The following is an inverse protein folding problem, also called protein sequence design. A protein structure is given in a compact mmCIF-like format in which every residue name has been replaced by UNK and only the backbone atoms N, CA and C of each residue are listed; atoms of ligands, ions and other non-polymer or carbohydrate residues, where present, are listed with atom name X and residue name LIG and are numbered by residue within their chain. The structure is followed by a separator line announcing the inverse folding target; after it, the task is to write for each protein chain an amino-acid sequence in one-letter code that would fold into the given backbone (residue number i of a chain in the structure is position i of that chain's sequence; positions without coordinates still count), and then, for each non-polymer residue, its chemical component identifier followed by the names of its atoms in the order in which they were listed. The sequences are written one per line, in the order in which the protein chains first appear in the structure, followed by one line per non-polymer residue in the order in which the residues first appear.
data_IF_977639083965
#
_entry.id   IF_977639083965
#
_cell.length_a   1.000
_cell.length_b   1.000
_cell.length_c   1.000
_cell.angle_alpha   90.00
_cell.angle_beta   90.00
_cell.angle_gamma   90.00
#
_symmetry.space_group_name_H-M   'P 1'
#
loop_
_entity.id
_entity.type
_entity.pdbx_description
1 polymer ?
#
# COMPACT_ATOMS: atom_id res chain seq x y z
N UNK A 1 -54.14 -44.57 15.16
CA UNK A 1 -52.86 -45.24 15.81
C UNK A 1 -51.63 -45.79 14.83
N UNK A 2 -50.50 -45.98 14.83
CA UNK A 2 -49.53 -44.26 14.97
C UNK A 2 -48.74 -44.59 14.21
N UNK A 3 -48.32 -43.43 14.29
CA UNK A 3 -47.17 -42.63 13.36
C UNK A 3 -46.19 -43.57 13.03
N UNK A 4 -45.36 -43.33 11.66
CA UNK A 4 -43.93 -43.68 11.93
C UNK A 4 -43.29 -42.83 11.29
N UNK A 5 -42.72 -41.41 11.90
CA UNK A 5 -42.18 -40.74 11.23
C UNK A 5 -40.71 -40.85 11.16
N UNK A 6 -40.30 -41.10 10.23
CA UNK A 6 -39.27 -41.45 8.91
C UNK A 6 -38.49 -39.83 9.61
N UNK A 7 -38.15 -39.84 10.92
CA UNK A 7 -37.10 -39.07 11.31
C UNK A 7 -35.76 -39.04 10.24
N UNK A 8 -35.88 -38.13 9.05
CA UNK A 8 -34.62 -37.58 8.21
C UNK A 8 -33.10 -37.96 9.65
N UNK A 9 -32.17 -38.28 9.82
CA UNK A 9 -30.93 -37.88 10.46
C UNK A 9 -30.52 -36.72 9.56
N UNK A 10 -30.92 -35.82 10.72
CA UNK A 10 -30.21 -34.18 10.64
C UNK A 10 -29.15 -34.86 10.26
N UNK A 11 -28.25 -35.82 9.11
CA UNK A 11 -27.04 -35.39 9.36
C UNK A 11 -26.35 -33.81 9.28
N UNK A 12 -26.28 -33.20 10.67
CA UNK A 12 -25.23 -32.17 11.25
C UNK A 12 -24.33 -32.43 10.45
N UNK A 13 -24.04 -32.52 9.39
CA UNK A 13 -22.63 -31.99 8.56
C UNK A 13 -22.13 -31.03 9.65
N UNK A 14 -21.84 -31.16 10.77
CA UNK A 14 -20.62 -30.26 11.20
C UNK A 14 -19.67 -30.08 11.08
N UNK A 15 -19.55 -28.85 9.95
CA UNK A 15 -18.26 -28.63 9.18
C UNK A 15 -17.51 -28.14 10.40
N UNK A 16 -16.85 -29.14 10.61
CA UNK A 16 -15.90 -28.58 11.80
C UNK A 16 -14.90 -28.31 10.47
N UNK A 17 -14.92 -27.12 10.71
CA UNK A 17 -13.91 -25.84 9.71
C UNK A 17 -12.61 -26.20 11.22
N UNK A 18 -12.15 -26.95 11.60
CA UNK A 18 -10.50 -27.40 11.89
C UNK A 18 -10.26 -26.59 11.60
N UNK A 19 -10.06 -25.24 11.59
CA UNK A 19 -8.70 -24.25 10.99
C UNK A 19 -7.90 -24.73 12.57
N UNK A 20 -6.91 -26.13 12.16
CA UNK A 20 -5.80 -26.04 12.69
C UNK A 20 -5.18 -25.12 12.21
N UNK A 21 -4.83 -23.88 12.62
CA UNK A 21 -3.66 -22.96 12.43
C UNK A 21 -2.80 -23.57 13.47
N UNK A 22 -1.92 -24.52 13.60
CA UNK A 22 -1.10 -24.55 14.33
C UNK A 22 -0.47 -23.04 14.24
N UNK A 23 -0.72 -22.37 15.03
CA UNK A 23 0.05 -21.06 14.98
C UNK A 23 0.74 -21.47 16.30
N UNK A 24 1.96 -22.15 15.96
CA UNK A 24 3.17 -21.57 16.95
C UNK A 24 3.23 -20.36 16.67
N UNK A 25 3.04 -19.67 18.52
CA UNK A 25 3.02 -18.49 18.57
C UNK A 25 4.52 -18.29 18.45
N UNK A 26 5.12 -17.87 17.17
CA UNK A 26 6.27 -17.40 16.77
C UNK A 26 6.31 -16.04 17.16
N UNK A 27 7.26 -15.22 17.87
CA UNK A 27 7.43 -14.06 18.24
C UNK A 27 7.62 -12.93 17.00
N UNK A 28 8.38 -13.78 16.34
CA UNK A 28 8.49 -13.18 15.17
C UNK A 28 8.94 -13.95 13.83
N UNK A 29 8.55 -13.20 12.46
CA UNK A 29 9.69 -13.93 11.31
C UNK A 29 10.05 -13.57 10.51
N UNK A 30 11.63 -13.20 10.75
CA UNK A 30 12.23 -11.79 9.79
C UNK A 30 12.20 -12.45 8.64
N UNK A 31 12.07 -11.81 7.28
CA UNK A 31 11.69 -12.58 6.28
C UNK A 31 13.45 -12.70 5.50
N UNK A 32 13.04 -13.85 5.19
CA UNK A 32 14.54 -14.21 3.85
C UNK A 32 14.52 -14.04 2.93
N UNK A 33 15.09 -12.86 2.49
CA UNK A 33 15.02 -12.09 1.13
C UNK A 33 16.22 -12.90 0.13
N UNK A 34 16.63 -14.13 0.81
CA UNK A 34 17.24 -14.78 -0.54
C UNK A 34 16.46 -16.10 -0.91
N UNK A 35 15.24 -16.37 -0.10
CA UNK A 35 14.28 -17.03 -0.69
C UNK A 35 13.24 -16.28 -1.65
N UNK A 36 12.91 -17.32 -2.34
CA UNK A 36 11.78 -16.64 -3.53
C UNK A 36 10.25 -16.39 -2.44
N UNK A 37 9.85 -15.24 -2.91
CA UNK A 37 8.79 -14.49 -2.49
C UNK A 37 7.39 -15.22 -2.86
N UNK A 38 6.43 -16.02 -1.63
CA UNK A 38 5.51 -16.93 -2.28
C UNK A 38 4.01 -15.84 -2.35
N UNK A 39 3.16 -16.59 -2.89
CA UNK A 39 1.50 -15.48 -2.41
C UNK A 39 1.10 -15.43 -0.75
N UNK A 40 2.12 -15.79 0.08
CA UNK A 40 2.04 -15.78 1.04
C UNK A 40 2.77 -14.87 1.95
N UNK A 41 3.48 -14.13 1.00
CA UNK A 41 4.88 -13.49 1.39
C UNK A 41 6.40 -14.54 1.46
N UNK A 42 6.65 -13.71 2.20
CA UNK A 42 8.33 -14.25 2.10
C UNK A 42 8.31 -15.43 3.23
N UNK A 43 9.34 -16.42 3.70
CA UNK A 43 9.66 -17.37 4.69
C UNK A 43 10.65 -16.93 5.08
N UNK A 44 10.81 -17.29 6.37
CA UNK A 44 11.35 -16.67 7.53
C UNK A 44 12.82 -17.26 7.62
N UNK A 45 13.70 -16.54 8.04
CA UNK A 45 15.28 -16.76 8.06
C UNK A 45 15.12 -17.75 9.53
N UNK A 46 16.09 -18.69 9.70
CA UNK A 46 16.79 -19.24 10.77
C UNK A 46 16.76 -18.59 12.08
N UNK A 47 16.25 -19.05 12.88
CA UNK A 47 16.24 -18.20 14.29
C UNK A 47 18.00 -18.06 14.51
N UNK A 48 18.41 -18.75 14.29
CA UNK A 48 20.09 -19.04 14.80
C UNK A 48 20.84 -18.00 13.93
N UNK A 49 20.01 -17.39 12.91
CA UNK A 49 20.67 -16.44 11.72
C UNK A 49 20.10 -14.76 12.28
N UNK A 50 18.99 -14.15 12.83
CA UNK A 50 18.53 -13.55 13.08
C UNK A 50 19.41 -12.94 14.73
N UNK A 51 19.45 -11.43 13.91
CA UNK A 51 20.19 -10.33 14.66
C UNK A 51 19.65 -9.02 15.31
N UNK A 52 19.74 -8.50 15.93
CA UNK A 52 19.38 -7.16 16.42
C UNK A 52 19.34 -6.12 15.25
N UNK A 53 20.01 -6.29 14.22
CA UNK A 53 20.03 -5.42 13.12
C UNK A 53 18.75 -5.99 12.42
N UNK A 54 18.30 -6.78 11.97
CA UNK A 54 17.28 -7.09 11.64
C UNK A 54 15.72 -6.46 12.07
N UNK A 55 15.76 -6.10 12.92
CA UNK A 55 14.71 -5.34 14.00
C UNK A 55 14.56 -3.94 13.87
N UNK A 56 15.95 -3.15 13.57
CA UNK A 56 15.86 -1.85 13.20
C UNK A 56 16.52 -1.41 11.80
N UNK A 57 15.61 -0.60 11.64
CA UNK A 57 15.47 0.21 10.09
C UNK A 57 15.91 1.82 10.09
N UNK A 58 17.02 2.08 9.68
CA UNK A 58 17.89 3.40 9.66
C UNK A 58 17.66 4.34 8.35
N UNK A 59 16.84 3.47 7.81
CA UNK A 59 16.72 3.98 5.99
C UNK A 59 16.22 5.67 6.10
N UNK A 60 14.98 5.75 7.12
CA UNK A 60 13.86 7.01 7.00
C UNK A 60 14.32 8.05 7.69
N UNK A 61 16.06 7.90 8.24
CA UNK A 61 16.67 8.96 8.63
C UNK A 61 17.00 9.93 7.59
N UNK A 62 16.71 9.58 6.18
CA UNK A 62 17.60 10.40 5.68
C UNK A 62 16.36 10.96 4.52
N UNK A 63 16.56 12.13 4.06
CA UNK A 63 15.86 12.85 3.20
C UNK A 63 15.86 11.99 1.75
N UNK A 64 14.87 11.76 0.89
CA UNK A 64 14.90 11.10 -0.34
C UNK A 64 14.86 12.89 -1.57
N UNK A 65 15.40 12.14 -2.48
CA UNK A 65 15.98 13.04 -3.81
C UNK A 65 14.60 13.25 -4.40
N UNK A 66 14.24 14.30 -4.23
CA UNK A 66 12.50 15.28 -4.57
C UNK A 66 12.90 16.07 -6.21
N UNK A 67 14.31 16.11 -6.60
CA UNK A 67 14.51 16.37 -7.59
C UNK A 67 14.50 15.72 -9.25
N UNK A 68 12.94 15.56 -9.26
CA UNK A 68 12.08 14.79 -10.36
C UNK A 68 10.76 15.26 -10.79
N UNK A 69 10.61 14.46 -11.84
CA UNK A 69 9.27 15.09 -12.13
C UNK A 69 8.10 15.30 -11.49
N UNK A 70 7.60 14.53 -10.19
CA UNK A 70 6.52 14.41 -8.94
C UNK A 70 6.64 15.36 -7.58
N UNK A 71 8.20 15.94 -7.98
CA UNK A 71 9.08 16.82 -6.68
C UNK A 71 8.89 15.89 -5.42
N UNK A 72 8.79 14.87 -5.60
CA UNK A 72 8.59 13.85 -4.45
C UNK A 72 9.11 12.81 -4.01
N UNK A 73 9.68 11.84 -2.99
CA UNK A 73 10.33 10.69 -2.75
C UNK A 73 9.41 10.32 -1.93
N UNK A 74 9.43 8.68 -2.25
CA UNK A 74 9.24 8.51 -0.83
C UNK A 74 9.94 6.75 -0.78
N UNK A 75 10.40 6.34 0.71
CA UNK A 75 11.19 5.71 1.23
C UNK A 75 10.45 4.44 1.59
N UNK A 76 10.28 3.45 1.18
CA UNK A 76 9.50 2.42 2.31
C UNK A 76 10.54 2.16 3.24
N UNK A 77 9.67 1.20 3.95
CA UNK A 77 10.59 1.00 4.99
C UNK A 77 9.36 -0.98 5.20
N UNK A 78 9.01 -1.20 4.22
CA UNK A 78 8.62 -2.66 3.58
C UNK A 78 9.05 -3.97 3.58
N UNK A 79 8.36 -4.80 4.06
CA UNK A 79 9.17 -6.48 4.07
C UNK A 79 10.07 -6.44 3.14
N UNK A 80 10.47 -6.05 1.85
CA UNK A 80 11.33 -6.03 1.17
C UNK A 80 12.46 -5.10 1.44
N UNK A 81 12.32 -3.83 2.23
CA UNK A 81 13.13 -2.98 2.95
C UNK A 81 13.75 -3.37 4.29
N UNK A 82 12.83 -4.19 4.78
CA UNK A 82 12.73 -3.93 6.66
C UNK A 82 12.14 -5.43 6.81
N UNK A 83 12.98 -6.60 6.81
CA UNK A 83 12.57 -7.83 6.70
C UNK A 83 12.05 -8.21 8.12
N UNK A 84 12.56 -7.50 9.53
CA UNK A 84 11.34 -7.98 10.58
C UNK A 84 10.15 -7.43 10.86
N UNK A 85 9.97 -6.65 9.77
CA UNK A 85 7.97 -6.76 9.81
C UNK A 85 7.01 -7.76 9.27
N UNK A 86 8.17 -8.86 8.29
CA UNK A 86 7.24 -10.01 8.26
C UNK A 86 6.38 -10.31 8.99
N UNK A 87 5.29 -10.70 8.92
CA UNK A 87 3.98 -11.15 9.56
C UNK A 87 3.52 -10.65 10.38
N UNK A 88 4.11 -9.54 10.96
CA UNK A 88 3.60 -8.68 11.56
C UNK A 88 2.62 -7.88 11.33
N UNK A 89 2.31 -7.86 10.37
CA UNK A 89 0.70 -6.78 9.85
C UNK A 89 0.89 -5.74 9.79
N UNK A 90 2.70 -4.50 10.08
CA UNK A 90 3.13 -3.32 9.73
C UNK A 90 3.77 -2.90 8.59
N UNK A 91 4.35 -2.00 8.47
CA UNK A 91 5.39 -1.41 8.01
C UNK A 91 4.67 0.28 8.02
N UNK A 92 6.02 0.74 7.35
CA UNK A 92 6.06 2.17 7.20
C UNK A 92 6.83 2.80 5.98
N UNK A 93 6.54 4.34 5.82
CA UNK A 93 7.35 4.72 4.63
C UNK A 93 7.45 6.50 4.86
N UNK A 94 8.41 7.03 4.51
CA UNK A 94 8.92 8.68 4.59
C UNK A 94 8.68 8.78 3.48
N UNK A 95 7.78 10.04 3.46
CA UNK A 95 7.32 11.08 2.25
C UNK A 95 8.07 12.47 2.60
N UNK A 96 8.93 12.79 1.64
CA UNK A 96 9.89 13.65 1.29
C UNK A 96 9.26 14.51 0.62
N UNK A 97 8.21 15.82 0.42
CA UNK A 97 7.64 16.76 -0.73
C UNK A 97 8.58 18.08 -0.68
N UNK A 98 8.85 18.54 -1.95
CA UNK A 98 9.56 19.96 -1.98
C UNK A 98 8.21 20.74 -2.59
N UNK A 99 8.12 21.95 -2.62
CA UNK A 99 7.32 23.17 -2.90
C UNK A 99 6.47 22.85 -4.03
N UNK A 100 5.09 22.49 -4.04
CA UNK A 100 4.39 21.68 -5.22
C UNK A 100 4.90 20.15 -5.70
N UNK A 101 5.14 19.52 -4.49
CA UNK A 101 5.41 17.80 -4.92
C UNK A 101 3.94 17.37 -4.66
N UNK A 102 3.89 16.14 -5.55
CA UNK A 102 2.64 15.28 -5.13
C UNK A 102 3.45 13.64 -5.36
N UNK A 103 2.18 12.89 -4.70
CA UNK A 103 2.31 11.82 -4.46
C UNK A 103 1.13 11.71 -5.26
N UNK A 104 0.91 11.40 -5.99
CA UNK A 104 -0.47 11.55 -7.41
C UNK A 104 -1.38 10.33 -6.78
N UNK A 105 -2.69 10.02 -7.35
CA UNK A 105 -3.57 9.69 -6.99
C UNK A 105 -3.10 8.00 -7.13
N UNK A 106 -2.57 7.27 -6.24
CA UNK A 106 -2.55 5.69 -5.94
C UNK A 106 -3.73 5.00 -5.06
N UNK A 107 -3.33 3.74 -4.83
CA UNK A 107 -4.06 2.60 -3.84
C UNK A 107 -3.17 2.22 -3.26
N UNK A 108 -3.33 1.51 -2.48
CA UNK A 108 -2.28 0.16 -1.32
C UNK A 108 -3.75 -0.87 -1.33
N UNK A 109 -3.75 -1.96 -1.91
CA UNK A 109 -4.37 -3.06 -2.07
C UNK A 109 -4.10 -3.95 -0.94
N UNK A 110 -3.27 -3.69 -0.06
CA UNK A 110 -2.98 -4.83 0.76
C UNK A 110 -3.20 -4.06 2.11
N UNK A 111 -3.09 -2.42 2.33
CA UNK A 111 -3.64 -1.85 4.00
C UNK A 111 -4.09 -0.92 3.68
N UNK A 112 -4.71 -0.44 4.55
CA UNK A 112 -5.16 0.92 5.11
C UNK A 112 -3.94 1.67 5.57
N UNK A 113 -3.72 3.18 5.41
CA UNK A 113 -2.92 3.91 5.77
C UNK A 113 -3.26 5.18 6.73
N UNK A 114 -2.13 5.32 7.91
CA UNK A 114 -2.10 6.33 8.53
C UNK A 114 -1.02 7.18 8.71
N UNK A 115 -1.23 8.25 7.89
CA UNK A 115 0.23 9.29 7.46
C UNK A 115 -0.20 10.35 9.11
N UNK A 116 0.93 10.81 9.17
CA UNK A 116 1.47 12.04 10.49
C UNK A 116 2.15 12.84 9.68
N UNK A 117 1.79 14.12 9.50
CA UNK A 117 3.16 15.46 9.15
C UNK A 117 3.65 15.81 10.20
N UNK A 118 5.16 15.62 9.69
CA UNK A 118 6.22 15.89 10.95
C UNK A 118 6.65 16.97 10.10
N UNK A 119 6.61 17.78 9.31
CA UNK A 119 7.12 18.89 9.06
C UNK A 119 6.11 19.86 7.86
N UNK A 120 6.18 20.94 7.80
CA UNK A 120 5.60 21.95 6.53
C UNK A 120 3.81 21.65 7.01
N UNK A 121 3.54 21.68 5.51
CA UNK A 121 1.98 21.43 5.29
C UNK A 121 2.18 20.50 3.76
N UNK A 122 0.67 19.85 3.99
CA UNK A 122 0.40 18.78 3.11
C UNK A 122 -1.19 18.67 2.75
N UNK A 123 -1.76 19.22 1.39
CA UNK A 123 -2.76 19.03 1.29
C UNK A 123 -3.03 17.48 0.87
N UNK A 124 -3.76 16.61 1.78
CA UNK A 124 -4.39 15.27 1.44
C UNK A 124 -5.61 14.91 1.38
N UNK A 125 -5.65 14.06 0.31
CA UNK A 125 -7.24 13.40 0.24
C UNK A 125 -7.87 12.30 0.33
N UNK A 126 -8.39 11.27 0.08
CA UNK A 126 -9.45 10.35 -0.63
C UNK A 126 -10.60 10.85 -1.33
N UNK A 127 -11.10 9.57 -1.97
CA UNK A 127 -12.26 9.38 -2.80
C UNK A 127 -12.79 8.50 -2.31
N UNK A 128 -14.19 8.40 -2.13
CA UNK A 128 -14.70 7.17 -1.25
C UNK A 128 -15.48 6.59 -2.27
N UNK A 129 -16.06 4.85 -2.19
CA UNK A 129 -16.60 4.60 -3.22
C UNK A 129 -17.39 4.98 -4.11
N UNK A 130 -18.26 6.20 -3.26
CA UNK A 130 -19.58 6.32 -3.37
C UNK A 130 -19.44 8.12 -4.58
N UNK A 131 -17.75 8.34 -4.61
CA UNK A 131 -17.26 9.51 -5.67
C UNK A 131 -16.88 10.50 -4.68
N UNK A 132 -17.64 10.58 -3.27
CA UNK A 132 -17.23 11.43 -2.35
C UNK A 132 -15.91 11.90 -1.82
N UNK A 133 -15.21 13.02 -2.45
CA UNK A 133 -13.59 13.76 -1.96
C UNK A 133 -13.81 13.77 -0.70
N UNK A 134 -12.58 13.44 0.30
CA UNK A 134 -12.63 14.12 1.72
C UNK A 134 -11.39 14.47 1.47
N UNK A 135 -10.91 15.81 1.59
CA UNK A 135 -9.70 16.44 1.49
C UNK A 135 -9.29 17.36 2.66
N UNK A 136 -8.02 17.54 3.28
CA UNK A 136 -7.64 18.39 4.51
C UNK A 136 -6.18 19.33 4.03
N UNK A 137 -6.46 20.55 4.15
CA UNK A 137 -4.73 21.06 4.73
C UNK A 137 -3.97 20.26 6.03
N UNK A 138 -3.26 19.78 6.10
CA UNK A 138 -2.36 19.32 7.20
C UNK A 138 -1.85 19.72 7.24
N UNK A 139 -1.15 20.31 9.03
CA UNK A 139 0.04 20.92 9.43
C UNK A 139 0.74 19.89 10.09
N UNK A 140 1.88 20.39 11.07
CA UNK A 140 3.02 19.62 11.74
C UNK A 140 1.92 19.03 12.99
N UNK A 141 2.11 17.70 12.82
CA UNK A 141 1.09 17.01 13.98
C UNK A 141 -0.51 16.40 13.91
N UNK A 142 -0.57 17.07 12.10
CA UNK A 142 -1.75 15.79 12.16
C UNK A 142 -2.03 15.11 11.87
N UNK A 143 -2.69 14.03 11.57
CA UNK A 143 -2.89 13.07 11.42
C UNK A 143 -4.20 12.83 10.52
N UNK A 144 -4.13 11.67 9.44
CA UNK A 144 -4.98 11.37 8.19
C UNK A 144 -5.17 9.81 7.88
N UNK A 145 -6.15 9.36 8.11
CA UNK A 145 -6.32 7.70 7.70
C UNK A 145 -6.74 7.78 6.14
N UNK A 146 -6.04 6.83 5.62
CA UNK A 146 -6.27 6.47 4.29
C UNK A 146 -6.78 5.10 4.23
N UNK A 147 -8.53 4.97 3.97
CA UNK A 147 -8.76 3.13 4.16
C UNK A 147 -8.40 2.50 2.81
N UNK A 148 -8.30 0.77 3.10
CA UNK A 148 -7.62 0.28 2.27
C UNK A 148 -8.26 0.06 0.92
N UNK A 149 -7.77 0.17 -0.37
CA UNK A 149 -7.70 0.25 -1.83
C UNK A 149 -8.55 1.08 -2.09
N UNK A 150 -8.81 2.93 -0.92
CA UNK A 150 -9.05 3.67 -1.85
C UNK A 150 -8.34 4.76 -2.33
N UNK A 151 -8.46 5.51 -3.47
CA UNK A 151 -7.89 6.24 -4.39
C UNK A 151 -7.30 7.11 -3.47
N UNK A 152 -6.05 7.93 -3.11
CA UNK A 152 -5.90 9.07 -2.42
C UNK A 152 -4.43 9.37 -3.03
N UNK A 153 -4.53 11.10 -2.90
CA UNK A 153 -3.16 11.62 -2.64
C UNK A 153 -2.32 12.01 -1.55
N UNK A 154 -1.18 13.13 -1.75
CA UNK A 154 -0.55 14.07 -1.26
C UNK A 154 -0.49 15.04 -2.30
N UNK A 155 -0.56 16.07 -1.58
CA UNK A 155 0.41 17.44 -2.44
C UNK A 155 1.07 18.40 -1.59
N UNK A 156 2.18 19.05 -1.65
CA UNK A 156 2.81 19.90 -0.68
C UNK A 156 1.99 20.76 -1.35
N UNK A 157 1.02 21.37 -0.66
CA UNK A 157 0.40 23.16 -1.17
C UNK A 157 0.88 24.25 -0.27
N UNK A 158 1.81 23.84 0.57
CA UNK A 158 2.61 25.10 1.18
C UNK A 158 3.79 25.81 0.43
N UNK A 159 4.31 26.42 1.57
CA UNK A 159 5.40 27.77 0.50
C UNK A 159 7.23 26.85 0.66
N UNK A 160 6.88 25.77 1.99
CA UNK A 160 8.41 25.02 2.37
C UNK A 160 7.81 23.57 2.07
N UNK A 161 9.67 23.07 2.11
CA UNK A 161 9.31 21.38 1.70
C UNK A 161 8.68 21.12 3.02
N UNK A 162 7.62 19.86 2.72
CA UNK A 162 7.06 19.07 3.83
C UNK A 162 7.39 17.75 3.88
N UNK A 163 7.29 16.85 4.98
CA UNK A 163 7.75 15.50 5.53
C UNK A 163 6.78 15.36 6.68
N UNK A 164 6.52 13.96 6.07
CA UNK A 164 5.32 13.02 6.56
C UNK A 164 6.15 11.81 6.46
N UNK A 165 5.37 10.55 7.56
CA UNK A 165 5.71 9.89 8.21
C UNK A 165 4.26 8.43 7.56
N UNK A 166 3.99 7.30 6.45
CA UNK A 166 2.94 6.60 6.61
C UNK A 166 3.24 4.95 7.29
N UNK A 167 2.10 5.05 7.81
CA UNK A 167 2.44 3.68 8.69
C UNK A 167 1.32 3.27 8.08
N UNK A 168 1.35 1.65 7.96
CA UNK A 168 0.49 0.54 7.23
C UNK A 168 -0.51 -0.37 7.70
N UNK A 169 -1.16 -1.38 7.82
CA UNK A 169 -1.64 -2.46 8.38
C UNK A 169 -1.01 -3.46 7.56
N UNK A 170 0.23 -3.47 6.95
CA UNK A 170 0.63 -4.70 6.54
C UNK A 170 2.19 -4.26 6.52
N UNK A 171 2.83 -5.55 5.99
CA UNK A 171 4.22 -5.42 5.95
C UNK A 171 4.48 -5.14 4.33
N UNK A 172 3.80 -5.52 3.64
CA UNK A 172 3.69 -5.45 2.14
C UNK A 172 2.24 -4.41 1.57
N UNK A 173 2.05 -3.39 1.90
CA UNK A 173 0.86 -2.74 1.62
C UNK A 173 0.27 -2.49 0.40
N UNK A 174 1.23 -2.93 -0.72
CA UNK A 174 1.12 -3.01 -2.23
C UNK A 174 1.27 -1.26 -2.14
N UNK A 175 1.60 -1.04 -3.98
CA UNK A 175 1.08 0.30 -4.32
C UNK A 175 0.76 0.39 -5.85
N UNK A 176 -0.04 1.30 -6.00
CA UNK A 176 -0.73 0.97 -7.51
C UNK A 176 -1.07 2.67 -7.97
N UNK A 177 -0.08 3.20 -8.59
CA UNK A 177 -0.20 4.95 -9.04
C UNK A 177 -1.52 4.56 -10.04
N UNK A 178 -2.68 5.23 -10.07
CA UNK A 178 -3.43 5.46 -11.04
C UNK A 178 -3.27 5.60 -12.33
N UNK A 179 -2.34 6.57 -12.56
CA UNK A 179 -1.21 7.39 -13.91
C UNK A 179 -0.54 5.81 -14.49
N UNK A 180 0.29 4.96 -13.79
CA UNK A 180 0.85 4.36 -14.26
C UNK A 180 0.33 2.34 -14.27
N UNK A 181 -1.04 2.75 -13.94
CA UNK A 181 -2.21 1.78 -13.98
C UNK A 181 -2.65 2.18 -15.48
N UNK A 182 -2.62 3.35 -16.16
CA UNK A 182 -3.50 3.52 -17.25
C UNK A 182 -2.25 3.77 -18.34
N UNK A 183 -1.31 4.34 -17.99
CA UNK A 183 -0.51 5.30 -19.26
C UNK A 183 1.37 4.21 -18.85
N UNK A 184 1.74 3.47 -17.96
CA UNK A 184 2.71 3.18 -17.74
C UNK A 184 2.98 1.18 -17.78
N UNK A 185 2.34 1.32 -18.97
CA UNK A 185 2.71 -0.23 -19.17
C UNK A 185 2.02 -0.18 -20.85
N UNK A 186 1.73 -1.86 -21.14
CA UNK A 186 1.25 -2.15 -22.65
C UNK A 186 -0.48 -2.27 -22.91
N UNK A 187 -1.23 -1.64 -21.82
CA UNK A 187 -2.48 -1.52 -22.18
C UNK A 187 -3.38 -1.11 -23.00
N UNK A 188 -3.96 -1.26 -24.56
CA UNK A 188 -3.64 -0.96 -25.36
C UNK A 188 -4.61 0.76 -25.57
N UNK A 189 -3.90 1.64 -26.54
CA UNK A 189 -4.42 2.79 -25.99
C UNK A 189 -6.24 3.05 -26.44
N UNK A 190 -7.02 2.15 -27.41
CA UNK A 190 -7.98 2.33 -27.47
C UNK A 190 -8.73 1.31 -26.41
N UNK A 191 -8.32 0.78 -25.53
CA UNK A 191 -8.86 0.24 -24.43
C UNK A 191 -8.94 1.44 -23.31
N UNK A 192 -7.99 1.84 -23.20
CA UNK A 192 -8.24 3.10 -22.54
C UNK A 192 -8.77 4.37 -22.87
N UNK A 193 -9.32 4.38 -23.90
CA UNK A 193 -9.80 5.18 -25.13
C UNK A 193 -11.58 4.90 -24.64
N UNK A 194 -11.73 3.67 -24.41
CA UNK A 194 -13.02 3.33 -24.34
C UNK A 194 -13.56 3.12 -22.65
N UNK A 195 -12.53 3.30 -22.09
CA UNK A 195 -12.67 3.17 -20.62
C UNK A 195 -12.72 4.29 -19.46
N UNK A 196 -12.06 5.41 -20.56
CA UNK A 196 -12.04 6.69 -20.25
C UNK A 196 -12.56 7.92 -20.82
N UNK A 197 -12.39 9.20 -20.96
CA UNK A 197 -12.77 10.04 -21.67
C UNK A 197 -11.83 10.88 -22.27
N UNK A 198 -10.64 10.17 -22.46
CA UNK A 198 -9.44 10.49 -22.91
C UNK A 198 -9.38 10.27 -24.80
N UNK A 199 -8.99 11.19 -25.35
CA UNK A 199 -8.60 11.19 -26.50
C UNK A 199 -7.56 10.08 -26.99
N UNK A 200 -7.13 9.59 -28.23
CA UNK A 200 -5.91 8.83 -28.57
C UNK A 200 -4.73 9.22 -28.37
N UNK A 201 -4.52 10.65 -28.79
CA UNK A 201 -3.58 11.60 -29.10
C UNK A 201 -2.93 12.31 -27.42
N UNK A 202 -3.72 12.53 -26.57
CA UNK A 202 -4.19 12.11 -24.90
C UNK A 202 -3.18 11.30 -24.54
N UNK A 203 -3.47 10.06 -24.65
CA UNK A 203 -3.29 8.89 -24.15
C UNK A 203 -1.57 8.79 -24.71
N UNK A 204 -1.57 8.52 -25.33
CA UNK A 204 -0.35 8.58 -26.20
C UNK A 204 0.29 9.51 -25.77
N UNK A 205 0.36 10.48 -25.46
CA UNK A 205 1.21 11.59 -24.95
C UNK A 205 1.88 11.28 -23.38
N UNK A 206 0.52 11.04 -22.67
CA UNK A 206 0.57 10.49 -21.51
C UNK A 206 1.89 9.13 -21.08
N UNK A 207 1.56 8.18 -22.25
CA UNK A 207 2.49 6.91 -22.33
C UNK A 207 3.47 7.52 -22.95
N UNK A 208 3.67 8.12 -23.52
CA UNK A 208 5.35 9.14 -23.83
C UNK A 208 6.34 9.64 -22.97
N UNK A 209 5.20 10.35 -21.92
CA UNK A 209 5.77 10.65 -20.86
C UNK A 209 5.92 9.65 -19.83
N UNK A 210 5.74 8.68 -19.89
CA UNK A 210 5.36 7.79 -18.48
C UNK A 210 6.51 6.34 -18.84
N UNK A 211 6.69 6.16 -20.18
CA UNK A 211 7.48 5.18 -20.86
C UNK A 211 6.41 4.02 -21.17
N UNK A 212 4.88 3.99 -20.96
CA UNK A 212 4.68 2.89 -21.54
C UNK A 212 4.22 2.77 -23.48
N UNK A 213 4.04 1.88 -23.48
CA UNK A 213 3.55 0.94 -25.05
C UNK A 213 2.95 0.81 -25.42
N UNK A 214 2.47 1.10 -26.93
CA UNK A 214 1.07 0.62 -27.60
C UNK A 214 0.43 2.39 -27.55
#
# INVERSE_FOLDING_TARGET
MPQATMIFPILFTFFLLLSSSNAAVQDFCVADLAAPEGPAGFSCKKPASVKVNDFVFSGLGIAGNTSNIIKAAVTPAFVAQFPGVNGLGISIARLDLAVGGVVPFHTHPGASEVLIVAQGTICAGFVASDNTPYLQTLEKGDIMVFPQGLLHFQVNGGEAPALAFASFGSASPGLQILDFALFKNDLPTEVIAQTTFLDAAQIKKLKGVLGGTN
#
